data_IF_503244176547
#
_entry.id   IF_503244176547
#
_cell.length_a   1.000
_cell.length_b   1.000
_cell.length_c   1.000
_cell.angle_alpha   90.00
_cell.angle_beta   90.00
_cell.angle_gamma   90.00
#
_symmetry.space_group_name_H-M   'P 1'
#
loop_
_entity.id
_entity.type
_entity.pdbx_description
1 polymer ?
#
# COMPACT_ATOMS: atom_id res chain seq x y z
N UNK A 1 -4.39 1.69 -10.08
CA UNK A 1 -4.97 0.56 -9.88
C UNK A 1 -3.62 -0.35 -9.39
N UNK A 2 -3.03 -1.04 -8.14
CA UNK A 2 -2.48 -2.07 -7.70
C UNK A 2 -3.29 -3.50 -8.05
N UNK A 3 -2.35 -3.42 -8.81
CA UNK A 3 -2.72 -5.34 -9.15
C UNK A 3 -1.10 -6.60 -9.10
N UNK A 4 -1.38 -7.49 -8.01
CA UNK A 4 -0.03 -8.00 -7.68
C UNK A 4 -0.69 -9.74 -8.20
N UNK A 5 0.59 -10.86 -8.11
CA UNK A 5 -0.05 -11.80 -8.73
C UNK A 5 0.03 -12.62 -7.48
N UNK A 6 0.06 -12.32 -5.59
CA UNK A 6 -0.33 -13.20 -4.61
C UNK A 6 -1.71 -13.53 -4.10
N UNK A 7 -2.13 -14.76 -4.57
CA UNK A 7 -3.84 -15.39 -4.29
C UNK A 7 -4.07 -14.99 -2.70
N UNK A 8 -2.99 -15.67 -1.69
CA UNK A 8 -3.34 -15.97 -0.53
C UNK A 8 -1.96 -14.70 0.20
N UNK A 9 -3.03 -13.37 0.15
CA UNK A 9 -2.33 -12.14 1.14
C UNK A 9 -1.94 -12.66 2.35
N UNK A 10 -2.58 -13.27 2.93
CA UNK A 10 -2.22 -13.75 4.57
C UNK A 10 -0.89 -14.09 4.52
N UNK A 11 -0.22 -15.15 4.16
CA UNK A 11 1.21 -15.86 4.08
C UNK A 11 1.79 -15.02 4.58
N UNK A 12 2.67 -15.22 5.39
CA UNK A 12 4.36 -14.94 5.63
C UNK A 12 4.96 -14.25 4.19
N UNK A 13 5.22 -12.72 4.14
CA UNK A 13 6.20 -12.29 3.47
C UNK A 13 7.62 -12.47 3.83
N UNK A 14 8.31 -12.78 2.55
CA UNK A 14 10.20 -13.19 2.93
C UNK A 14 10.23 -14.43 4.21
N UNK A 15 9.27 -15.46 4.95
CA UNK A 15 9.17 -16.01 5.91
C UNK A 15 9.69 -15.42 7.22
N UNK A 16 9.21 -13.95 7.26
CA UNK A 16 8.79 -12.99 8.35
C UNK A 16 7.91 -12.86 9.14
N UNK A 17 7.48 -12.29 10.24
CA UNK A 17 5.56 -11.60 10.79
C UNK A 17 4.83 -10.80 9.75
N UNK A 18 5.38 -10.16 8.55
CA UNK A 18 4.98 -9.68 7.35
C UNK A 18 4.16 -9.99 6.73
N UNK A 19 2.87 -10.02 6.70
CA UNK A 19 1.78 -11.01 5.45
C UNK A 19 1.74 -10.22 4.34
N UNK A 20 1.68 -10.72 2.35
CA UNK A 20 2.15 -10.62 2.03
C UNK A 20 1.44 -9.33 1.80
N UNK A 21 -0.13 -8.88 2.14
CA UNK A 21 -1.23 -7.77 2.22
C UNK A 21 -0.28 -6.60 2.97
N UNK A 22 0.81 -6.54 3.95
CA UNK A 22 1.78 -5.71 4.66
C UNK A 22 2.48 -4.86 3.87
N UNK A 23 3.30 -5.83 2.89
CA UNK A 23 4.53 -5.31 1.80
C UNK A 23 3.47 -5.04 0.94
N UNK A 24 2.08 -5.33 0.30
CA UNK A 24 1.89 -4.62 -0.77
C UNK A 24 1.20 -3.20 -0.19
N UNK A 25 0.52 -3.15 0.91
CA UNK A 25 0.02 -2.23 1.50
C UNK A 25 1.09 -1.00 1.75
N UNK A 26 2.86 -1.22 2.50
CA UNK A 26 3.65 -0.46 2.50
C UNK A 26 4.36 0.03 0.52
N UNK A 27 4.23 -1.00 -0.33
CA UNK A 27 4.68 -0.28 -1.29
C UNK A 27 3.60 0.43 -2.13
N UNK A 28 2.10 0.91 -1.82
CA UNK A 28 1.09 1.66 -2.30
C UNK A 28 1.74 3.06 -1.52
N UNK A 29 2.44 2.89 -0.64
CA UNK A 29 2.75 4.20 0.20
C UNK A 29 4.15 4.67 -0.51
N UNK A 30 4.68 3.77 -0.66
CA UNK A 30 6.18 4.71 -1.15
C UNK A 30 5.86 4.81 -2.58
N UNK A 31 5.05 4.18 -3.30
CA UNK A 31 4.72 4.85 -4.95
C UNK A 31 3.62 5.84 -4.62
N UNK A 32 2.26 6.43 -3.52
CA UNK A 32 1.75 7.39 -2.94
C UNK A 32 3.08 8.69 -2.71
N UNK A 33 3.92 8.02 -1.89
CA UNK A 33 5.01 9.14 -1.50
C UNK A 33 5.66 10.01 -2.55
N UNK A 34 6.21 9.41 -3.91
CA UNK A 34 6.57 9.54 -5.29
C UNK A 34 5.75 11.22 -5.66
N UNK A 35 4.56 10.41 -5.93
CA UNK A 35 3.26 11.41 -6.06
C UNK A 35 3.07 12.58 -4.88
N UNK A 36 3.21 12.31 -3.93
CA UNK A 36 2.80 13.75 -3.10
C UNK A 36 3.68 14.42 -2.83
N UNK A 37 4.98 13.89 -3.31
CA UNK A 37 6.37 15.11 -3.10
C UNK A 37 6.49 15.60 -4.77
N UNK A 38 6.21 15.18 -5.64
CA UNK A 38 6.25 15.76 -7.03
C UNK A 38 5.26 16.63 -7.75
N UNK A 39 4.38 16.36 -7.30
CA UNK A 39 3.27 16.84 -7.40
C UNK A 39 2.30 17.83 -6.56
N UNK A 40 1.14 18.55 -6.82
CA UNK A 40 0.26 19.61 -5.73
C UNK A 40 -0.84 18.47 -5.49
N UNK A 41 -0.64 17.21 -5.18
CA UNK A 41 -1.73 16.18 -5.15
C UNK A 41 -2.10 16.09 -3.69
N UNK A 42 -3.88 16.16 -3.63
CA UNK A 42 -4.21 16.35 -2.05
C UNK A 42 -4.24 14.79 -1.56
N UNK A 43 -4.36 13.99 -2.58
CA UNK A 43 -4.11 12.47 -2.01
C UNK A 43 -4.09 11.11 -3.03
N UNK A 44 -3.46 10.45 -3.05
CA UNK A 44 -3.55 9.03 -4.18
C UNK A 44 -4.25 7.91 -4.15
N UNK A 45 -4.71 7.50 -4.58
CA UNK A 45 -6.02 6.39 -5.01
C UNK A 45 -5.77 5.24 -5.59
N UNK A 46 -5.97 3.98 -4.96
CA UNK A 46 -5.94 2.39 -5.60
C UNK A 46 -7.29 2.02 -5.00
N UNK A 47 -7.24 1.13 -6.30
CA UNK A 47 -7.97 0.08 -6.37
C UNK A 47 -7.07 -0.95 -6.43
N UNK A 48 -7.18 -2.01 -5.48
CA UNK A 48 -6.27 -2.71 -5.11
C UNK A 48 -7.15 -3.84 -5.60
N UNK A 49 -6.16 -4.81 -5.90
CA UNK A 49 -6.74 -6.22 -6.85
C UNK A 49 -5.06 -7.81 -6.29
N UNK A 50 -5.75 -8.16 -5.81
CA UNK A 50 -5.26 -9.74 -5.64
C UNK A 50 -5.07 -10.99 -6.76
N UNK A 51 -4.47 -11.80 -6.62
CA UNK A 51 -4.50 -13.14 -7.69
C UNK A 51 -4.87 -12.65 -9.20
N UNK A 52 -3.30 -11.29 -9.69
CA UNK A 52 -3.20 -11.57 -10.85
C UNK A 52 -4.90 -10.38 -11.43
N UNK A 53 -5.95 -10.09 -10.46
CA UNK A 53 -6.64 -9.40 -10.70
C UNK A 53 -8.32 -10.01 -9.99
N UNK A 54 -8.05 -11.39 -9.77
CA UNK A 54 -9.21 -11.67 -9.63
C UNK A 54 -9.87 -11.44 -8.45
N UNK A 55 -8.90 -10.70 -7.31
CA UNK A 55 -9.64 -10.31 -5.82
C UNK A 55 -9.98 -9.56 -5.59
N UNK A 56 -10.67 -8.81 -5.73
CA UNK A 56 -11.28 -7.44 -5.26
C UNK A 56 -10.55 -7.19 -3.54
N UNK A 57 -9.87 -6.47 -3.42
CA UNK A 57 -9.08 -6.00 -1.78
C UNK A 57 -9.70 -4.85 -1.78
N UNK A 58 -10.22 -3.80 -2.25
CA UNK A 58 -10.99 -2.98 -1.87
C UNK A 58 -10.32 -1.29 -2.27
N UNK A 59 -10.93 -0.28 -2.44
CA UNK A 59 -10.48 0.64 -2.65
C UNK A 59 -9.49 2.11 -1.40
N UNK A 60 -8.36 2.21 -1.54
CA UNK A 60 -7.95 2.86 -0.64
C UNK A 60 -7.45 4.06 -1.14
N UNK A 61 -7.22 5.15 -0.35
CA UNK A 61 -7.67 6.53 -0.33
C UNK A 61 -6.76 7.33 0.53
N UNK A 62 -5.43 7.45 0.20
CA UNK A 62 -4.01 7.83 0.78
C UNK A 62 -4.39 9.25 0.84
N UNK A 63 -4.43 10.21 1.42
CA UNK A 63 -4.36 11.59 1.99
C UNK A 63 -2.66 11.79 1.83
N UNK A 64 -2.07 13.07 1.43
CA UNK A 64 -0.50 13.52 1.05
C UNK A 64 -0.25 13.79 2.40
N UNK A 65 -0.93 14.24 3.21
CA UNK A 65 -0.56 14.13 4.81
C UNK A 65 -0.26 12.75 5.50
N UNK A 66 -1.03 11.58 5.53
CA UNK A 66 -0.76 10.55 5.97
C UNK A 66 0.46 9.96 5.47
N UNK A 67 0.25 10.17 4.10
CA UNK A 67 1.52 9.20 3.35
C UNK A 67 3.35 10.02 4.18
N UNK A 68 3.31 11.32 3.75
CA UNK A 68 4.02 11.56 5.34
C UNK A 68 4.25 11.45 6.03
N UNK A 69 3.30 11.02 7.04
CA UNK A 69 3.06 10.49 8.47
C UNK A 69 3.96 9.65 8.40
N UNK A 70 3.25 8.48 7.75
CA UNK A 70 3.58 7.26 7.05
C UNK A 70 5.41 6.81 6.92
N UNK A 71 5.86 7.62 6.02
CA UNK A 71 7.29 7.70 5.89
C UNK A 71 8.17 8.44 6.79
N UNK A 72 8.02 9.58 7.22
CA UNK A 72 8.33 9.91 8.74
C UNK A 72 8.53 8.98 9.65
N UNK A 73 7.31 8.27 10.25
CA UNK A 73 7.33 7.16 11.35
C UNK A 73 8.49 6.05 10.74
N UNK A 74 8.45 5.29 9.54
CA UNK A 74 8.87 4.67 9.53
C UNK A 74 10.05 4.40 8.54
N UNK A 75 10.84 5.66 8.10
CA UNK A 75 11.55 6.11 7.66
C UNK A 75 11.70 5.28 6.31
N UNK A 76 12.74 5.95 5.37
CA UNK A 76 13.02 5.03 4.17
C UNK A 76 14.41 4.25 4.92
N UNK A 77 14.14 3.15 3.41
CA UNK A 77 15.43 2.40 3.38
C UNK A 77 15.81 2.16 1.69
N UNK A 78 16.60 0.97 1.42
CA UNK A 78 17.33 0.89 0.39
C UNK A 78 16.36 1.36 -1.16
N UNK A 79 16.74 1.66 -2.10
CA UNK A 79 16.17 2.29 -3.62
C UNK A 79 15.94 0.88 -3.79
N UNK A 80 14.51 0.42 -4.60
CA UNK A 80 13.83 -0.38 -5.53
C UNK A 80 13.45 -0.12 -6.77
N UNK A 81 14.03 -0.55 -7.46
CA UNK A 81 12.88 -0.93 -9.21
C UNK A 81 11.91 -0.75 -9.27
N UNK A 82 10.80 0.40 -9.20
CA UNK A 82 9.39 -0.43 -9.68
C UNK A 82 8.86 0.10 -10.15
N UNK A 83 8.07 -0.51 -11.28
CA UNK A 83 7.63 -0.27 -12.66
C UNK A 83 6.08 -0.17 -12.10
N UNK A 84 5.73 1.53 -12.95
CA UNK A 84 4.28 2.09 -12.78
C UNK A 84 3.92 1.55 -13.93
N UNK A 85 2.60 1.26 -14.03
CA UNK A 85 1.93 1.24 -15.59
C UNK A 85 0.45 2.12 -14.94
N UNK A 86 0.60 3.00 -16.15
CA UNK A 86 -0.90 3.79 -15.89
C UNK A 86 -1.57 3.38 -16.82
N UNK A 87 -3.20 3.50 -17.17
CA UNK A 87 -4.14 3.27 -18.16
C UNK A 87 -4.17 1.73 -18.25
N UNK A 88 -4.64 1.34 -19.59
CA UNK A 88 -5.32 0.02 -19.62
C UNK A 88 -4.79 -0.44 -20.84
N UNK A 89 -5.08 -1.61 -21.24
CA UNK A 89 -4.57 -2.37 -22.25
C UNK A 89 -3.59 -2.12 -23.20
N UNK A 90 -2.99 -2.04 -25.07
CA UNK A 90 -1.76 -2.19 -24.96
C UNK A 90 -0.96 -0.58 -25.04
N UNK A 91 -1.76 0.69 -25.00
CA UNK A 91 -1.91 1.90 -24.73
C UNK A 91 -1.17 2.34 -23.40
N UNK A 92 -1.22 1.22 -23.04
CA UNK A 92 -1.00 1.68 -20.95
C UNK A 92 0.43 2.63 -21.18
N UNK A 93 1.09 3.65 -20.50
CA UNK A 93 1.68 4.20 -20.51
C UNK A 93 2.68 3.48 -19.36
N UNK A 94 4.03 3.79 -19.12
CA UNK A 94 4.48 3.12 -18.13
C UNK A 94 5.65 3.78 -17.45
N UNK A 95 6.15 4.00 -16.38
CA UNK A 95 7.28 4.45 -15.67
C UNK A 95 7.79 3.68 -14.93
N UNK A 96 9.70 4.18 -14.85
CA UNK A 96 10.72 3.21 -13.80
C UNK A 96 11.08 4.46 -13.03
N UNK A 97 10.59 3.84 -11.90
CA UNK A 97 11.02 4.85 -10.76
C UNK A 97 12.37 3.81 -9.51
N UNK A 98 12.95 4.12 -9.03
CA UNK A 98 13.95 4.04 -8.02
C UNK A 98 13.91 4.60 -7.08
N UNK A 99 12.37 3.92 -6.02
CA UNK A 99 11.81 4.44 -5.27
C UNK A 99 12.38 3.71 -3.72
N UNK A 100 12.63 4.73 -2.72
CA UNK A 100 13.02 4.26 -1.22
C UNK A 100 12.28 3.32 -0.76
N UNK A 101 12.33 2.30 -0.51
CA UNK A 101 11.28 1.41 0.67
C UNK A 101 11.08 1.60 2.01
N UNK A 102 9.76 1.67 2.48
CA UNK A 102 9.82 2.21 3.92
C UNK A 102 10.52 0.76 4.72
N UNK A 103 11.23 1.75 5.55
CA UNK A 103 12.25 0.61 6.47
C UNK A 103 11.23 0.16 7.52
N UNK A 104 10.64 -0.88 7.21
CA UNK A 104 9.85 -1.48 8.20
C UNK A 104 10.80 -2.92 8.75
N UNK A 105 11.45 -2.83 9.91
CA UNK A 105 12.76 -3.41 10.20
C UNK A 105 12.56 -3.84 11.86
N UNK A 106 13.20 -4.78 12.48
CA UNK A 106 13.13 -4.20 14.20
C UNK A 106 11.92 -4.33 14.94
N UNK A 107 11.95 -3.14 15.47
CA UNK A 107 10.79 -3.08 16.59
C UNK A 107 9.81 -2.14 15.84
N UNK A 108 9.89 -1.49 14.45
CA UNK A 108 9.11 -1.37 13.43
C UNK A 108 7.91 -2.00 13.16
N UNK A 109 8.57 -3.16 12.67
CA UNK A 109 7.93 -4.86 12.13
C UNK A 109 6.38 -4.39 12.71
N UNK A 110 6.03 -4.84 13.86
CA UNK A 110 4.72 -4.67 15.03
C UNK A 110 3.95 -3.51 15.03
N UNK A 111 4.37 -2.23 14.96
CA UNK A 111 3.64 -0.74 14.71
C UNK A 111 3.27 -0.92 13.34
N UNK A 112 4.07 -1.41 11.84
CA UNK A 112 3.04 -1.64 10.85
C UNK A 112 2.33 -2.38 10.74
N UNK A 113 2.82 -3.54 11.39
CA UNK A 113 1.20 -4.49 11.30
C UNK A 113 0.17 -4.28 11.76
N UNK A 114 -0.02 -3.53 12.96
CA UNK A 114 -1.01 -2.71 13.48
C UNK A 114 -1.42 -1.51 13.29
N UNK A 115 -0.80 -0.39 12.28
CA UNK A 115 -0.96 0.11 11.38
C UNK A 115 -2.23 -0.28 10.01
N UNK A 116 -1.50 -1.71 9.53
CA UNK A 116 -2.08 -2.20 8.37
C UNK A 116 -3.13 -2.31 8.63
N UNK A 117 -3.76 -3.13 10.05
CA UNK A 117 -5.21 -3.78 10.12
C UNK A 117 -5.88 -2.87 10.15
N UNK A 118 -5.49 -1.36 10.60
CA UNK A 118 -6.56 -0.62 10.76
C UNK A 118 -6.75 0.67 10.00
N UNK A 119 -5.96 0.45 8.50
CA UNK A 119 -5.83 1.30 7.54
C UNK A 119 -6.83 0.19 6.40
N UNK A 120 -8.09 0.58 6.65
CA UNK A 120 -8.85 -0.46 5.92
C UNK A 120 -9.06 0.92 4.29
N UNK A 121 -9.81 -0.06 3.52
CA UNK A 121 -10.17 0.12 2.05
C UNK A 121 -11.69 0.83 2.33
N UNK A 122 -12.04 2.16 1.46
CA UNK A 122 -12.89 3.10 1.61
C UNK A 122 -14.42 1.64 0.77
N UNK A 123 -15.09 1.99 1.43
CA UNK A 123 -16.56 1.22 1.02
C UNK A 123 -16.55 0.14 1.40
N UNK A 124 -16.27 -0.62 2.15
CA UNK A 124 -16.00 -2.15 2.79
C UNK A 124 -16.61 -1.50 3.83
N UNK A 125 -18.13 -1.65 4.38
CA UNK A 125 -19.09 -1.05 5.77
C UNK A 125 -18.29 -1.21 6.82
N UNK A 126 -18.03 -0.68 7.08
CA UNK A 126 -17.07 -0.84 8.84
C UNK A 126 -18.55 -1.24 9.61
N UNK A 127 -18.84 -2.85 10.03
CA UNK A 127 -19.61 -3.56 10.44
C UNK A 127 -19.11 -2.21 12.27
N UNK A 128 -20.42 -1.28 11.88
CA UNK A 128 -20.87 -0.56 12.87
C UNK A 128 -21.11 -1.43 14.25
N UNK A 129 -19.88 -1.87 14.62
CA UNK A 129 -20.75 -3.01 16.33
C UNK A 129 -21.86 -2.17 16.77
N UNK A 130 -22.43 -2.61 16.42
CA UNK A 130 -24.00 -2.25 16.95
C UNK A 130 -23.37 -3.26 18.61
N UNK A 131 -23.11 -3.05 19.31
CA UNK A 131 -22.83 -3.31 20.74
C UNK A 131 -23.20 -2.44 21.71
N UNK A 132 -24.47 -1.92 21.95
CA UNK A 132 -25.30 -1.93 23.59
C UNK A 132 -24.73 -0.73 24.22
N UNK A 133 -26.00 -0.16 24.08
CA UNK A 133 -26.75 0.62 25.52
C UNK A 133 -27.81 0.69 25.36
#
# INVERSE_FOLDING_TARGET
>A
MFIVPDRDTARSAYGGSLRRYDVHLAKMFEVANLYCSTNDWQSVEWNYFAGNGDINMGRFVMGCNLVRDVVNAYGQGRKERTLIRFGYGNNAAQETHNLPVLNITGDKIPKFINFAKRFQPVGVAQRVDAERR
#
